data_IF_439865775086
#
_entry.id   IF_439865775086
#
_cell.length_a   1.000
_cell.length_b   1.000
_cell.length_c   1.000
_cell.angle_alpha   90.00
_cell.angle_beta   90.00
_cell.angle_gamma   90.00
#
_symmetry.space_group_name_H-M   'P 1'
#
loop_
_entity.id
_entity.type
_entity.pdbx_description
1 polymer ?
#
# COMPACT_ATOMS: atom_id res chain seq x y z
N UNK A 1 -12.08 -16.28 5.06
CA UNK A 1 -12.71 -15.59 6.17
C UNK A 1 -11.46 -15.28 7.20
N UNK A 2 -10.19 -14.42 7.26
CA UNK A 2 -9.41 -13.88 7.81
C UNK A 2 -9.46 -12.11 7.68
N UNK A 3 -10.58 -11.99 6.13
CA UNK A 3 -10.82 -10.51 6.52
C UNK A 3 -11.23 -10.05 4.93
N UNK A 4 -11.32 -8.48 4.74
CA UNK A 4 -12.06 -8.26 3.55
C UNK A 4 -10.87 -7.55 2.74
N UNK A 5 -11.34 -7.09 1.13
CA UNK A 5 -10.40 -6.23 0.66
C UNK A 5 -11.27 -5.01 0.60
N UNK A 6 -10.59 -4.08 1.29
CA UNK A 6 -10.67 -2.66 1.17
C UNK A 6 -10.67 -1.83 -0.38
N UNK A 7 -10.88 -0.89 -0.11
CA UNK A 7 -11.16 0.49 -1.13
C UNK A 7 -9.88 0.61 -2.43
N UNK A 8 -8.90 0.39 -1.09
CA UNK A 8 -7.07 0.73 -1.41
C UNK A 8 -6.74 -0.78 -2.35
N UNK A 9 -7.67 -1.74 -1.96
CA UNK A 9 -7.08 -3.47 -2.24
C UNK A 9 -6.50 -3.54 -1.54
N UNK A 10 -6.00 -3.50 -0.44
CA UNK A 10 -5.08 -3.73 0.78
C UNK A 10 -6.35 -4.84 1.27
N UNK A 11 -5.74 -6.05 2.07
CA UNK A 11 -6.63 -6.89 2.45
C UNK A 11 -6.54 -5.89 3.95
N UNK A 12 -7.75 -6.35 4.44
CA UNK A 12 -7.96 -5.83 6.08
C UNK A 12 -8.61 -6.60 6.81
N UNK A 13 -7.84 -6.77 7.88
CA UNK A 13 -8.16 -7.75 9.08
C UNK A 13 -8.61 -7.10 10.04
N UNK A 14 -9.80 -8.03 10.97
CA UNK A 14 -10.08 -7.76 12.51
C UNK A 14 -9.33 -7.16 13.17
N UNK A 15 -8.20 -7.71 13.53
CA UNK A 15 -7.29 -7.95 14.24
C UNK A 15 -6.18 -6.60 14.20
N UNK A 16 -5.49 -6.72 12.73
CA UNK A 16 -4.14 -6.07 12.25
C UNK A 16 -4.43 -4.98 11.55
N UNK A 17 -6.13 -4.83 10.95
CA UNK A 17 -6.13 -3.88 9.47
C UNK A 17 -5.18 -4.05 8.69
N UNK A 18 -4.76 -3.19 7.73
CA UNK A 18 -4.09 -3.68 6.73
C UNK A 18 -2.52 -3.76 6.90
N UNK A 19 -2.24 -4.08 7.92
CA UNK A 19 -0.84 -4.15 8.96
C UNK A 19 -0.01 -5.43 8.60
N UNK A 20 -0.75 -6.23 7.79
CA UNK A 20 0.09 -7.98 7.58
C UNK A 20 0.28 -8.01 6.30
N UNK A 21 1.57 -8.78 6.34
CA UNK A 21 1.91 -9.58 4.68
C UNK A 21 1.20 -11.06 4.71
N UNK A 22 0.74 -10.76 3.72
CA UNK A 22 -0.01 -12.55 3.29
C UNK A 22 0.98 -13.38 2.34
N UNK A 23 1.45 -14.61 3.10
CA UNK A 23 2.42 -15.18 2.18
C UNK A 23 1.03 -16.60 1.70
N UNK A 24 1.36 -17.06 0.52
CA UNK A 24 0.79 -18.30 -0.43
C UNK A 24 1.53 -19.55 -0.29
N UNK A 25 1.10 -20.80 0.12
CA UNK A 25 1.83 -21.73 0.33
C UNK A 25 0.90 -22.53 -0.92
N UNK A 26 1.32 -23.02 -2.25
CA UNK A 26 1.08 -24.22 -2.45
C UNK A 26 1.00 -25.67 -2.03
N UNK A 27 0.01 -26.23 -2.25
CA UNK A 27 0.03 -27.86 -1.68
C UNK A 27 -1.02 -28.77 -2.82
N UNK A 28 -0.60 -29.75 -2.51
CA UNK A 28 -1.58 -30.87 -3.23
C UNK A 28 -2.42 -31.68 -2.06
N UNK A 29 -2.54 -31.22 -1.10
CA UNK A 29 -3.22 -31.57 -0.08
C UNK A 29 -4.83 -30.96 -0.05
N UNK A 30 -5.24 -32.02 0.35
CA UNK A 30 -6.96 -31.51 0.52
C UNK A 30 -7.29 -30.58 1.29
N UNK A 31 -7.47 -29.57 1.04
CA UNK A 31 -8.16 -28.72 2.26
C UNK A 31 -9.16 -28.57 2.26
N UNK A 32 -10.13 -28.81 3.40
CA UNK A 32 -11.18 -27.95 3.72
C UNK A 32 -11.39 -26.12 3.43
N UNK A 33 -11.98 -25.65 2.31
CA UNK A 33 -11.60 -24.36 1.96
C UNK A 33 -12.26 -23.33 3.24
N UNK A 34 -11.94 -22.31 3.47
CA UNK A 34 -12.37 -21.10 5.10
C UNK A 34 -13.40 -20.67 4.49
N UNK A 35 -14.78 -20.26 4.81
CA UNK A 35 -15.85 -19.28 3.90
C UNK A 35 -14.86 -18.08 4.26
N UNK A 36 -15.84 -17.26 3.45
CA UNK A 36 -15.43 -15.90 2.99
C UNK A 36 -15.74 -15.11 4.41
N UNK A 37 -15.39 -14.06 4.69
CA UNK A 37 -15.29 -12.90 6.07
C UNK A 37 -16.73 -12.53 5.93
N UNK A 38 -17.41 -13.09 6.73
CA UNK A 38 -18.90 -12.40 6.83
C UNK A 38 -19.26 -11.31 8.24
N UNK A 39 -17.64 -11.54 8.82
CA UNK A 39 -17.69 -10.44 9.97
C UNK A 39 -18.51 -8.87 9.86
N UNK A 40 -18.02 -7.99 10.68
CA UNK A 40 -18.75 -6.89 10.48
C UNK A 40 -17.84 -5.90 9.58
N UNK A 41 -18.31 -5.41 9.02
CA UNK A 41 -17.40 -4.25 8.04
C UNK A 41 -16.32 -3.64 8.16
N UNK A 42 -15.00 -4.17 7.67
CA UNK A 42 -14.03 -2.73 7.98
C UNK A 42 -13.97 -1.28 7.17
N UNK A 43 -13.68 -1.81 5.20
CA UNK A 43 -14.10 -0.94 4.60
C UNK A 43 -15.31 -0.61 4.64
N UNK A 44 -15.31 1.25 5.20
CA UNK A 44 -16.76 1.73 5.01
C UNK A 44 -16.68 2.88 3.54
N UNK A 45 -15.19 2.46 2.77
CA UNK A 45 -15.09 3.68 1.63
C UNK A 45 -15.34 4.90 2.11
N UNK A 46 -14.16 5.16 3.12
CA UNK A 46 -14.19 6.63 3.68
C UNK A 46 -12.93 7.33 3.15
N UNK A 47 -12.32 6.87 1.76
CA UNK A 47 -11.71 7.72 1.48
C UNK A 47 -10.68 8.20 1.18
N UNK A 48 -10.09 7.86 2.27
CA UNK A 48 -9.19 8.51 3.15
C UNK A 48 -7.80 7.71 2.46
N UNK A 49 -7.63 6.83 1.98
CA UNK A 49 -6.67 6.07 1.60
C UNK A 49 -6.45 6.72 0.24
N UNK A 50 -7.62 7.11 -1.20
CA UNK A 50 -7.36 7.95 -1.68
C UNK A 50 -7.01 9.01 -1.75
N UNK A 51 -7.06 9.82 -0.48
CA UNK A 51 -7.09 11.11 -0.17
C UNK A 51 -5.51 11.27 0.22
N UNK A 52 -4.79 10.28 0.47
CA UNK A 52 -4.05 10.11 1.53
C UNK A 52 -2.87 9.38 0.15
N UNK A 53 -3.11 9.15 -1.18
CA UNK A 53 -2.28 8.43 -2.06
C UNK A 53 -1.62 9.72 -2.89
N UNK A 54 -0.67 10.02 -2.56
CA UNK A 54 0.68 10.74 -2.97
C UNK A 54 0.43 10.76 -4.30
N UNK A 55 0.37 9.77 -5.11
CA UNK A 55 0.26 9.57 -6.49
C UNK A 55 -1.07 10.06 -7.31
N UNK A 56 -2.18 10.43 -6.34
CA UNK A 56 -3.31 9.98 -6.92
C UNK A 56 -3.55 8.67 -7.48
N UNK A 57 -3.04 7.73 -7.58
CA UNK A 57 -3.14 6.38 -8.15
C UNK A 57 -4.72 5.52 -7.92
N UNK A 58 -5.30 6.13 -6.58
CA UNK A 58 -6.48 5.77 -6.08
C UNK A 58 -7.32 6.35 -6.56
N UNK A 59 -8.43 6.01 -6.95
CA UNK A 59 -9.68 6.83 -7.97
C UNK A 59 -10.60 6.80 -6.24
N UNK A 60 -11.37 8.79 -6.07
CA UNK A 60 -12.43 8.50 -5.02
C UNK A 60 -13.57 8.23 -6.00
N UNK A 61 -13.36 8.61 -7.06
CA UNK A 61 -15.07 8.00 -8.00
C UNK A 61 -14.99 6.50 -7.22
N UNK A 62 -16.21 6.05 -6.61
CA UNK A 62 -16.62 4.67 -6.05
C UNK A 62 -17.51 3.94 -7.49
N UNK A 63 -17.66 4.84 -8.74
CA UNK A 63 -17.85 3.79 -9.88
C UNK A 63 -16.75 3.26 -10.47
N UNK A 64 -15.48 4.12 -10.34
CA UNK A 64 -14.15 3.66 -11.18
C UNK A 64 -13.81 2.56 -9.81
N UNK A 65 -14.11 1.42 -9.87
CA UNK A 65 -13.70 0.35 -9.72
C UNK A 65 -14.33 -1.57 -10.45
N UNK A 66 -12.92 -2.38 -9.91
CA UNK A 66 -13.31 -3.66 -10.30
C UNK A 66 -14.36 -4.57 -9.47
N UNK A 67 -14.73 -5.64 -9.91
CA UNK A 67 -15.69 -6.13 -9.29
C UNK A 67 -15.19 -7.53 -9.54
N UNK A 68 -15.58 -8.64 -8.92
CA UNK A 68 -15.37 -10.41 -9.15
C UNK A 68 -16.33 -10.84 -8.28
N UNK A 69 -16.62 -11.81 -8.71
CA UNK A 69 -17.26 -12.95 -8.12
C UNK A 69 -16.64 -14.06 -7.32
N UNK A 70 -16.83 -14.25 -5.86
CA UNK A 70 -15.75 -15.52 -5.49
C UNK A 70 -17.18 -15.93 -4.65
N UNK A 71 -17.12 -17.37 -4.97
CA UNK A 71 -17.88 -18.27 -3.91
C UNK A 71 -19.30 -18.08 -3.37
N UNK A 72 -20.06 -17.04 -4.63
CA UNK A 72 -21.03 -16.29 -4.37
C UNK A 72 -21.46 -14.82 -3.84
N UNK A 73 -20.12 -14.40 -3.43
CA UNK A 73 -20.00 -13.14 -2.87
C UNK A 73 -18.80 -12.32 -3.99
N UNK A 74 -19.62 -10.82 -3.86
CA UNK A 74 -19.17 -9.77 -4.72
C UNK A 74 -18.07 -8.97 -3.73
N UNK A 75 -16.75 -9.03 -4.53
CA UNK A 75 -15.63 -8.28 -3.65
C UNK A 75 -15.26 -6.90 -5.08
N UNK A 76 -15.11 -5.90 -4.40
CA UNK A 76 -14.76 -4.54 -4.78
C UNK A 76 -13.82 -3.90 -4.07
N UNK A 77 -13.11 -3.29 -5.29
CA UNK A 77 -11.66 -2.19 -4.96
C UNK A 77 -12.09 -1.45 -5.77
N UNK A 78 -11.11 -0.40 -5.81
CA UNK A 78 -10.84 0.86 -6.64
C UNK A 78 -9.81 0.32 -7.92
N UNK A 79 -10.31 0.87 -8.78
CA UNK A 79 -9.39 0.49 -10.27
C UNK A 79 -8.14 1.17 -10.13
N UNK A 80 -7.02 0.89 -9.58
CA UNK A 80 -6.04 1.14 -8.85
C UNK A 80 -4.91 1.66 -10.52
N UNK A 81 -4.46 2.54 -10.65
CA UNK A 81 -3.62 2.88 -12.21
C UNK A 81 -2.11 2.63 -10.78
N UNK A 82 -1.71 1.07 -11.16
CA UNK A 82 -0.75 0.34 -10.63
C UNK A 82 0.67 1.15 -11.55
N UNK A 83 0.25 1.47 -12.45
CA UNK A 83 1.80 2.76 -12.89
C UNK A 83 1.95 3.57 -12.42
N UNK A 84 1.34 4.40 -11.92
CA UNK A 84 0.94 5.29 -10.53
C UNK A 84 1.50 5.20 -9.37
N UNK A 85 0.84 4.07 -8.95
CA UNK A 85 0.95 3.44 -7.62
C UNK A 85 2.81 2.95 -7.59
N UNK A 86 3.04 2.58 -8.65
CA UNK A 86 4.59 1.39 -8.45
C UNK A 86 5.36 3.05 -8.56
N UNK A 87 5.15 3.51 -9.47
CA UNK A 87 6.23 4.97 -9.63
C UNK A 87 6.56 5.71 -7.97
N UNK A 88 5.55 5.86 -7.34
CA UNK A 88 5.44 6.48 -5.77
C UNK A 88 5.80 5.94 -4.86
N UNK A 89 5.01 4.37 -5.16
CA UNK A 89 5.97 3.47 -4.04
C UNK A 89 7.07 2.91 -3.80
N UNK A 90 7.86 3.06 -5.42
CA UNK A 90 9.53 2.78 -5.71
C UNK A 90 10.21 3.66 -5.48
N UNK A 91 9.43 5.04 -5.18
CA UNK A 91 10.48 6.16 -4.89
C UNK A 91 10.89 7.48 -5.91
N UNK A 92 10.33 6.51 -7.14
CA UNK A 92 10.99 6.86 -8.64
C UNK A 92 9.89 8.21 -9.00
N UNK A 93 9.31 9.16 -8.28
CA UNK A 93 8.96 9.92 -8.45
C UNK A 93 9.49 11.25 -7.90
N UNK A 94 10.52 11.92 -9.01
CA UNK A 94 11.73 13.12 -8.35
C UNK A 94 11.06 14.38 -7.77
N UNK A 95 9.90 14.88 -8.15
CA UNK A 95 9.20 15.55 -7.01
C UNK A 95 9.28 15.77 -5.68
N UNK A 96 9.32 14.16 -5.27
CA UNK A 96 8.83 13.37 -4.04
C UNK A 96 10.17 12.86 -3.55
N UNK A 97 10.82 12.58 -4.21
CA UNK A 97 12.14 12.28 -3.86
C UNK A 97 13.87 12.56 -4.60
N UNK A 98 13.72 13.69 -3.72
CA UNK A 98 15.63 14.57 -3.31
C UNK A 98 16.24 13.95 -3.78
N UNK A 99 16.54 12.20 -3.57
CA UNK A 99 17.93 11.33 -3.47
C UNK A 99 17.72 10.21 -4.72
N UNK A 100 16.63 10.38 -5.44
CA UNK A 100 16.45 9.77 -6.62
C UNK A 100 17.72 9.95 -7.94
N UNK A 101 18.71 8.78 -7.85
CA UNK A 101 19.40 9.12 -8.80
C UNK A 101 18.70 8.85 -10.18
N UNK A 102 19.76 9.47 -11.03
CA UNK A 102 18.82 10.19 -12.58
C UNK A 102 19.59 9.19 -13.92
N UNK A 103 19.22 9.01 -14.49
CA UNK A 103 20.07 8.16 -15.98
C UNK A 103 21.76 8.67 -16.09
N UNK A 104 21.31 9.86 -16.14
CA UNK A 104 23.47 10.40 -15.91
C UNK A 104 23.53 10.44 -14.54
N UNK A 105 23.60 9.89 -13.73
CA UNK A 105 24.34 9.51 -12.67
C UNK A 105 24.65 8.41 -12.37
N UNK A 106 24.01 7.26 -13.25
CA UNK A 106 24.35 5.90 -13.27
C UNK A 106 25.42 5.34 -14.39
N UNK A 107 25.94 6.52 -14.86
CA UNK A 107 26.93 6.18 -15.47
C UNK A 107 28.29 5.62 -14.95
N UNK A 108 28.54 6.01 -13.86
CA UNK A 108 29.18 5.73 -12.93
C UNK A 108 29.01 5.05 -11.56
N UNK A 109 27.77 4.17 -11.76
CA UNK A 109 28.07 3.60 -10.34
C UNK A 109 27.90 1.96 -11.46
N UNK A 110 28.03 1.12 -10.60
CA UNK A 110 28.84 -0.20 -10.98
C UNK A 110 27.36 -0.93 -10.66
N UNK A 111 26.66 -1.69 -11.64
CA UNK A 111 25.62 -1.96 -12.12
C UNK A 111 25.72 -3.40 -10.93
N UNK A 112 24.65 -3.26 -10.07
CA UNK A 112 24.72 -4.35 -9.12
C UNK A 112 24.13 -5.45 -9.60
N UNK A 113 25.77 -6.58 -8.99
CA UNK A 113 25.81 -8.23 -9.78
C UNK A 113 24.99 -8.60 -9.25
N UNK A 114 23.78 -9.64 -9.76
CA UNK A 114 22.89 -10.53 -9.07
C UNK A 114 21.18 -10.22 -9.49
N UNK A 115 20.36 -10.90 -8.29
CA UNK A 115 18.63 -11.09 -8.98
C UNK A 115 17.94 -10.08 -9.48
N UNK A 116 18.93 -8.55 -9.40
CA UNK A 116 18.18 -7.52 -9.94
C UNK A 116 17.62 -7.48 -11.26
N UNK A 117 18.06 -7.84 -12.33
CA UNK A 117 18.63 -8.44 -13.48
C UNK A 117 17.08 -9.61 -13.70
N UNK A 118 16.17 -10.23 -12.88
CA UNK A 118 15.22 -10.79 -12.92
C UNK A 118 13.61 -10.40 -12.91
N UNK A 119 13.94 -8.83 -12.58
CA UNK A 119 12.85 -8.12 -12.02
C UNK A 119 13.13 -6.92 -13.21
N UNK A 120 12.61 -7.04 -14.46
CA UNK A 120 12.89 -5.99 -15.60
C UNK A 120 11.59 -5.02 -15.24
N UNK A 121 11.10 -4.86 -14.00
CA UNK A 121 10.55 -3.68 -13.76
C UNK A 121 11.43 -3.05 -13.54
N UNK A 122 11.25 -1.69 -15.08
CA UNK A 122 11.94 -0.82 -15.01
C UNK A 122 12.90 0.24 -13.96
N UNK A 123 13.30 1.11 -14.18
CA UNK A 123 14.05 2.07 -13.23
C UNK A 123 13.73 2.35 -11.62
N UNK A 124 12.16 1.76 -11.74
CA UNK A 124 11.80 2.50 -9.97
C UNK A 124 11.76 1.55 -9.46
N UNK A 125 12.41 0.44 -9.55
CA UNK A 125 13.21 -0.43 -8.50
C UNK A 125 14.33 -0.48 -8.10
N UNK A 126 15.50 0.17 -8.73
CA UNK A 126 16.54 0.62 -8.58
C UNK A 126 16.12 2.06 -7.58
N UNK A 127 15.58 3.01 -7.08
CA UNK A 127 15.70 4.09 -6.46
C UNK A 127 15.09 4.10 -5.14
N UNK A 128 15.62 2.33 -4.64
CA UNK A 128 15.32 2.93 -3.08
C UNK A 128 13.57 2.93 -3.17
N UNK A 129 14.03 2.85 -1.95
CA UNK A 129 12.14 2.30 -1.22
C UNK A 129 11.54 4.27 -1.01
N UNK A 130 10.12 4.68 -1.71
CA UNK A 130 9.97 5.71 -1.47
C UNK A 130 9.92 6.28 0.11
N UNK A 131 9.74 7.78 0.33
CA UNK A 131 9.75 8.05 1.39
C UNK A 131 8.48 8.03 1.93
N UNK A 132 7.59 7.50 1.02
CA UNK A 132 6.08 7.36 1.50
C UNK A 132 5.76 6.15 1.11
N UNK A 133 5.81 5.46 -0.29
CA UNK A 133 5.74 4.24 -0.50
C UNK A 133 3.80 3.87 -0.42
N UNK A 134 3.75 2.72 -0.26
CA UNK A 134 2.48 2.36 0.22
C UNK A 134 1.93 2.92 2.09
N UNK A 135 2.93 3.66 2.72
CA UNK A 135 2.91 3.95 3.72
C UNK A 135 1.49 4.86 3.73
N UNK A 136 1.37 5.64 2.94
CA UNK A 136 0.25 7.00 3.02
C UNK A 136 -1.07 6.32 3.02
N UNK A 137 -1.44 5.17 2.16
CA UNK A 137 -2.83 4.92 1.70
C UNK A 137 -3.32 3.88 3.14
N UNK A 138 -2.10 2.86 3.40
CA UNK A 138 -1.73 1.68 4.81
C UNK A 138 -2.25 2.98 5.89
N UNK A 139 -1.13 3.76 6.33
CA UNK A 139 -1.13 4.67 7.71
C UNK A 139 -2.69 5.53 7.66
N UNK A 140 -3.48 5.62 6.44
CA UNK A 140 -4.50 6.72 6.09
C UNK A 140 -5.52 5.49 6.94
N UNK A 141 -5.82 4.56 6.19
CA UNK A 141 -6.84 3.28 6.82
C UNK A 141 -6.29 3.02 7.87
N UNK A 142 -5.41 2.41 8.63
CA UNK A 142 -5.37 2.44 9.60
C UNK A 142 -5.60 3.58 10.94
N UNK A 143 -5.23 4.43 10.91
CA UNK A 143 -5.94 5.61 11.53
C UNK A 143 -7.26 5.33 11.44
N UNK A 144 -7.56 5.45 10.56
CA UNK A 144 -9.01 5.48 10.18
C UNK A 144 -9.83 4.28 11.16
N UNK A 145 -9.09 2.56 11.03
CA UNK A 145 -9.98 1.85 11.68
C UNK A 145 -9.67 2.08 12.96
N UNK A 146 -8.59 2.37 13.61
CA UNK A 146 -8.53 2.82 15.03
C UNK A 146 -9.40 3.81 15.52
N UNK A 147 -9.60 4.59 15.06
CA UNK A 147 -10.43 6.19 15.29
C UNK A 147 -11.44 5.29 15.69
N UNK A 148 -12.23 4.66 14.64
CA UNK A 148 -13.52 3.77 14.40
C UNK A 148 -13.91 2.26 15.54
N UNK A 149 -12.78 1.89 16.10
CA UNK A 149 -12.55 1.06 17.15
C UNK A 149 -13.16 -0.26 16.46
N UNK A 150 -12.59 -0.26 15.41
CA UNK A 150 -13.01 -1.39 14.53
C UNK A 150 -11.44 -2.40 14.75
N UNK A 151 -10.25 -2.16 15.24
CA UNK A 151 -9.31 -3.22 15.35
C UNK A 151 -9.56 -3.68 16.92
N UNK A 152 -8.82 -5.26 16.97
CA UNK A 152 -8.51 -5.51 18.28
C UNK A 152 -7.10 -4.99 18.93
N UNK A 153 -6.09 -5.10 17.51
CA UNK A 153 -5.22 -5.01 17.56
C UNK A 153 -4.51 -3.55 17.48
N UNK A 154 -4.60 -2.78 17.93
CA UNK A 154 -4.03 -1.19 18.36
C UNK A 154 -2.88 -0.49 18.71
N UNK A 155 -2.60 0.46 18.25
CA UNK A 155 -1.09 0.94 18.76
C UNK A 155 -0.83 1.46 20.36
N UNK A 156 0.29 0.68 20.70
CA UNK A 156 0.36 0.97 22.39
C UNK A 156 0.00 2.89 22.45
N UNK A 157 0.62 3.44 21.82
CA UNK A 157 0.62 4.89 21.60
C UNK A 157 -0.11 5.68 20.37
N UNK A 158 -0.47 6.95 20.47
CA UNK A 158 -1.35 7.47 19.38
C UNK A 158 -0.64 7.64 18.51
N UNK A 159 -0.82 7.53 17.18
CA UNK A 159 0.07 8.09 15.93
C UNK A 159 0.44 9.90 16.20
N UNK A 160 1.82 9.49 16.12
CA UNK A 160 2.18 11.01 16.67
C UNK A 160 1.96 12.11 15.58
N UNK A 161 1.40 13.03 15.88
CA UNK A 161 1.39 14.12 14.87
C UNK A 161 2.50 14.63 14.99
N UNK A 162 3.89 14.75 14.18
CA UNK A 162 4.71 15.57 14.79
C UNK A 162 4.86 16.67 13.32
N UNK A 163 5.21 17.84 14.06
CA UNK A 163 5.62 18.82 13.22
C UNK A 163 6.43 18.86 11.77
N UNK A 164 6.23 19.26 10.93
CA UNK A 164 7.35 19.11 9.67
C UNK A 164 8.65 18.63 9.74
N UNK A 165 8.93 17.75 9.40
CA UNK A 165 10.76 17.39 9.54
C UNK A 165 11.00 18.98 8.84
N UNK A 166 12.03 19.20 10.08
CA UNK A 166 12.60 19.98 9.48
C UNK A 166 13.96 19.96 10.30
N UNK A 167 14.78 19.46 8.91
CA UNK A 167 16.50 19.42 8.92
C UNK A 167 17.13 20.62 9.64
N UNK A 168 17.93 20.46 10.59
CA UNK A 168 18.19 21.49 11.08
C UNK A 168 19.64 21.82 10.35
N UNK A 169 19.55 22.11 8.88
CA UNK A 169 20.56 22.79 8.03
C UNK A 169 20.60 24.08 7.73
N UNK A 170 21.94 24.64 8.53
CA UNK A 170 21.90 26.29 7.41
C UNK A 170 21.51 26.24 6.06
N UNK A 171 20.33 26.99 5.95
CA UNK A 171 20.49 27.47 4.40
C UNK A 171 21.27 28.49 4.14
N UNK A 172 22.13 28.49 3.66
CA UNK A 172 23.45 29.44 2.81
C UNK A 172 22.25 30.14 1.63
#
# INVERSE_FOLDING_TARGET
>A
GLGEIGWSKMFISPKFGPRQRIAIILTDAELEPDPIYEGPQLCDRCMMCAKQCTGGAIPTDQSDCVRIEIAGHTLEWANIDYTICSRYFCGAAPEKNPWMVTEEDREGFQKPVGEAQRYKVGPTYDYGRALEGASGCIRACMIHLEEQGKLTNTFTEPFRRRPDWQLPWPRE
#
